data_IF_970221811046
#
_entry.id   IF_970221811046
#
_cell.length_a   1.000
_cell.length_b   1.000
_cell.length_c   1.000
_cell.angle_alpha   90.00
_cell.angle_beta   90.00
_cell.angle_gamma   90.00
#
_symmetry.space_group_name_H-M   'P 1'
#
loop_
_entity.id
_entity.type
_entity.pdbx_description
1 polymer ?
#
# COMPACT_ATOMS: atom_id res chain seq x y z
N UNK A 1 18.23 41.34 -8.21
CA UNK A 1 18.49 40.08 -7.15
C UNK A 1 16.96 39.58 -7.56
N UNK A 2 16.69 38.58 -8.51
CA UNK A 2 15.65 37.84 -8.81
C UNK A 2 15.61 36.45 -7.71
N UNK A 3 14.69 36.73 -6.80
CA UNK A 3 14.07 35.57 -6.08
C UNK A 3 13.72 34.71 -6.41
N UNK A 4 14.82 33.56 -6.51
CA UNK A 4 14.69 32.21 -7.01
C UNK A 4 13.70 31.38 -5.64
N UNK A 5 12.64 31.91 -5.58
CA UNK A 5 11.74 30.81 -4.36
C UNK A 5 11.55 29.66 -4.70
N UNK A 6 12.70 28.47 -4.35
CA UNK A 6 12.78 27.52 -4.19
C UNK A 6 11.59 26.69 -3.00
N UNK A 7 10.47 26.17 -4.10
CA UNK A 7 9.78 25.53 -3.24
C UNK A 7 9.83 24.58 -2.82
N UNK A 8 10.27 24.02 -1.71
CA UNK A 8 10.58 23.03 -1.22
C UNK A 8 9.37 22.45 -0.30
N UNK A 9 9.06 21.17 -1.71
CA UNK A 9 7.77 20.66 -1.09
C UNK A 9 8.24 19.75 0.20
N UNK A 10 7.50 19.87 1.11
CA UNK A 10 7.19 19.01 2.31
C UNK A 10 6.79 18.33 2.21
N UNK A 11 7.29 16.82 1.61
CA UNK A 11 6.33 15.32 1.34
C UNK A 11 5.85 15.77 3.08
N UNK A 12 4.92 16.13 3.40
CA UNK A 12 4.23 15.08 4.96
C UNK A 12 4.96 13.87 4.96
N UNK A 13 5.46 13.22 5.51
CA UNK A 13 5.55 12.17 6.20
C UNK A 13 4.64 11.73 6.98
N UNK A 14 3.60 11.21 6.80
CA UNK A 14 2.76 10.70 7.50
C UNK A 14 2.89 9.34 8.35
N UNK A 15 3.98 9.52 9.17
CA UNK A 15 4.70 8.44 10.12
C UNK A 15 3.58 8.13 10.62
N UNK A 16 2.51 6.84 10.35
CA UNK A 16 1.55 6.36 11.43
C UNK A 16 1.51 4.43 11.32
N UNK A 17 0.84 4.66 9.98
CA UNK A 17 0.18 3.12 9.51
C UNK A 17 1.58 2.43 8.50
N UNK A 18 2.36 1.76 9.67
CA UNK A 18 3.17 0.77 8.34
C UNK A 18 2.76 -0.22 7.84
N UNK A 19 3.50 -0.68 7.17
CA UNK A 19 2.93 -1.96 6.31
C UNK A 19 3.44 -3.44 7.50
N UNK A 20 3.87 -2.97 8.99
CA UNK A 20 3.50 -3.80 9.61
C UNK A 20 2.22 -4.17 9.94
N UNK A 21 1.46 -3.22 10.23
CA UNK A 21 0.03 -3.33 10.78
C UNK A 21 -0.83 -4.34 9.37
N UNK A 22 -0.52 -4.63 8.20
CA UNK A 22 -0.56 -5.65 7.33
C UNK A 22 -0.28 -6.84 8.25
N UNK A 23 -1.19 -7.82 7.64
CA UNK A 23 -1.01 -9.54 8.19
C UNK A 23 0.64 -10.02 7.55
N UNK A 24 1.00 -10.92 8.06
CA UNK A 24 2.39 -11.20 7.61
C UNK A 24 1.73 -12.28 6.31
N UNK A 25 0.58 -12.98 6.34
CA UNK A 25 0.25 -14.15 5.35
C UNK A 25 -0.19 -12.98 4.27
N UNK A 26 -0.26 -11.63 3.52
CA UNK A 26 -1.01 -11.12 2.95
C UNK A 26 0.13 -10.36 3.02
N UNK A 27 1.47 -9.77 3.21
CA UNK A 27 2.38 -8.90 3.20
C UNK A 27 2.87 -9.45 1.49
N UNK A 28 3.43 -10.38 1.28
CA UNK A 28 3.77 -11.13 0.00
C UNK A 28 3.11 -10.80 -1.21
N UNK A 29 1.33 -11.27 -0.70
CA UNK A 29 0.59 -10.92 -2.03
C UNK A 29 0.01 -9.29 -2.46
N UNK A 30 0.23 -8.59 -1.45
CA UNK A 30 -0.17 -6.99 -1.76
C UNK A 30 1.53 -6.47 -2.91
N UNK A 31 2.77 -7.46 -2.06
CA UNK A 31 4.00 -7.13 -2.97
C UNK A 31 3.97 -7.65 -4.66
N UNK A 32 3.55 -8.89 -4.56
CA UNK A 32 3.29 -9.40 -5.37
C UNK A 32 2.45 -8.12 -6.34
N UNK A 33 1.56 -8.17 -6.13
CA UNK A 33 0.21 -7.46 -6.68
C UNK A 33 0.83 -6.03 -6.77
N UNK A 34 0.75 -5.07 -6.13
CA UNK A 34 1.76 -3.95 -6.30
C UNK A 34 2.78 -3.94 -7.73
N UNK A 35 4.07 -4.92 -7.83
CA UNK A 35 4.63 -5.32 -9.10
C UNK A 35 4.08 -5.55 -10.37
N UNK A 36 2.87 -6.43 -9.61
CA UNK A 36 2.12 -7.24 -11.22
C UNK A 36 1.30 -5.92 -12.18
N UNK A 37 0.52 -4.88 -10.99
CA UNK A 37 -0.23 -3.50 -11.97
C UNK A 37 0.19 -2.32 -12.15
N UNK A 38 1.50 -2.23 -11.04
CA UNK A 38 1.95 -0.75 -11.40
C UNK A 38 3.38 -0.85 -11.52
N UNK A 39 4.26 0.05 -11.96
CA UNK A 39 5.27 -0.02 -12.03
C UNK A 39 6.31 0.34 -10.71
N UNK A 40 5.29 0.41 -9.54
CA UNK A 40 5.85 0.76 -8.27
C UNK A 40 6.75 -0.49 -8.06
N UNK A 41 8.03 -0.18 -6.83
CA UNK A 41 8.74 -0.98 -6.01
C UNK A 41 7.75 -2.11 -5.25
N UNK A 42 8.04 -2.62 -4.82
CA UNK A 42 7.14 -3.86 -4.30
C UNK A 42 6.87 -3.25 -2.62
N UNK A 43 7.46 -2.24 -1.90
CA UNK A 43 7.95 -1.59 -1.10
C UNK A 43 7.35 -0.76 -0.69
N UNK A 44 6.86 0.15 -2.70
CA UNK A 44 6.49 1.66 -2.47
C UNK A 44 5.30 1.73 -2.15
N UNK A 45 4.37 1.62 -1.00
CA UNK A 45 3.46 2.13 -1.30
C UNK A 45 2.57 3.02 -1.22
N UNK A 46 3.36 3.99 -0.64
CA UNK A 46 3.16 5.51 -1.31
C UNK A 46 2.69 5.58 -2.80
N UNK A 47 3.75 5.25 -3.63
CA UNK A 47 3.57 4.95 -5.03
C UNK A 47 2.02 3.81 -5.64
N UNK A 48 2.16 2.88 -4.68
CA UNK A 48 0.94 1.81 -5.17
C UNK A 48 -0.24 2.19 -4.62
N UNK A 49 -0.61 2.89 -3.83
CA UNK A 49 -1.85 3.49 -2.75
C UNK A 49 -2.33 3.89 -4.14
N UNK A 50 -1.67 5.30 -5.09
CA UNK A 50 -2.43 5.56 -5.74
C UNK A 50 -3.32 4.71 -6.99
N UNK A 51 -3.11 3.28 -6.78
CA UNK A 51 -3.55 1.97 -7.64
C UNK A 51 -4.01 0.91 -6.83
N UNK A 52 -4.63 1.60 -5.44
CA UNK A 52 -5.22 0.83 -4.63
C UNK A 52 -5.99 -0.36 -4.61
N UNK A 53 -7.37 0.06 -5.60
CA UNK A 53 -8.07 -0.82 -5.70
C UNK A 53 -7.70 -1.75 -6.75
N UNK A 54 -6.95 -1.58 -7.95
CA UNK A 54 -6.26 -2.71 -8.58
C UNK A 54 -5.39 -3.40 -8.09
N UNK A 55 -4.17 -2.74 -6.81
CA UNK A 55 -3.35 -3.83 -5.85
C UNK A 55 -4.31 -4.98 -5.34
N UNK A 56 -5.11 -4.54 -4.68
CA UNK A 56 -6.41 -4.93 -3.91
C UNK A 56 -6.91 -6.15 -4.46
N UNK A 57 -7.20 -5.90 -5.53
CA UNK A 57 -8.03 -6.60 -6.94
C UNK A 57 -7.15 -7.75 -7.43
N UNK A 58 -6.22 -7.62 -7.44
CA UNK A 58 -4.75 -8.38 -8.03
C UNK A 58 -4.48 -9.41 -6.78
N UNK A 59 -4.72 -8.58 -5.84
CA UNK A 59 -4.29 -9.14 -4.66
C UNK A 59 -5.31 -10.74 -4.10
N UNK A 60 -6.52 -9.94 -4.14
CA UNK A 60 -7.22 -11.18 -3.40
C UNK A 60 -7.47 -12.34 -3.36
N UNK A 61 -7.11 -13.12 -4.52
CA UNK A 61 -7.14 -14.86 -4.66
C UNK A 61 -5.85 -15.10 -3.45
N UNK A 62 -4.96 -14.58 -3.83
CA UNK A 62 -3.64 -14.92 -2.78
C UNK A 62 -3.73 -14.40 -1.13
N UNK A 63 -4.31 -13.38 -1.27
CA UNK A 63 -4.29 -12.84 0.40
C UNK A 63 -6.04 -14.27 0.92
N UNK A 64 -6.53 -14.19 0.21
CA UNK A 64 -7.45 -15.48 0.70
C UNK A 64 -7.22 -16.85 0.97
N UNK A 65 -6.36 -17.12 -0.35
CA UNK A 65 -5.43 -18.18 0.00
C UNK A 65 -4.70 -18.27 1.01
N UNK A 66 -3.86 -17.74 1.10
CA UNK A 66 -2.76 -17.65 2.12
C UNK A 66 -2.94 -17.24 3.32
N UNK A 67 -4.09 -16.44 4.03
CA UNK A 67 -4.53 -15.37 5.43
C UNK A 67 -6.13 -16.60 5.64
N UNK A 68 -6.97 -16.93 4.46
CA UNK A 68 -8.48 -17.18 5.01
C UNK A 68 -8.99 -16.28 4.71
N UNK A 69 -10.30 -16.78 4.41
CA UNK A 69 -11.47 -15.33 3.98
C UNK A 69 -11.46 -14.20 5.14
N UNK A 70 -12.10 -14.86 6.15
CA UNK A 70 -11.94 -14.21 7.74
C UNK A 70 -11.01 -13.26 7.74
N UNK A 71 -9.47 -13.85 7.34
CA UNK A 71 -8.84 -12.39 7.67
C UNK A 71 -8.31 -11.94 6.72
N UNK A 72 -8.43 -12.10 5.34
CA UNK A 72 -8.32 -11.45 4.58
C UNK A 72 -9.59 -10.48 4.48
N UNK A 73 -10.73 -10.07 4.79
CA UNK A 73 -11.57 -9.22 4.54
C UNK A 73 -12.30 -8.62 6.00
N UNK A 74 -11.58 -8.93 7.36
CA UNK A 74 -11.63 -8.02 8.31
C UNK A 74 -10.15 -7.26 9.08
N UNK A 75 -9.42 -7.93 8.04
CA UNK A 75 -7.93 -7.68 8.82
C UNK A 75 -7.09 -6.89 7.57
N UNK A 76 -6.87 -8.37 7.05
CA UNK A 76 -5.93 -7.71 5.38
C UNK A 76 -6.14 -6.90 4.34
N UNK A 77 -7.09 -6.47 4.19
CA UNK A 77 -7.64 -5.44 2.92
C UNK A 77 -8.08 -4.50 3.95
N UNK A 78 -8.57 -4.26 4.97
CA UNK A 78 -8.65 -2.88 6.01
C UNK A 78 -7.48 -2.49 6.28
N UNK A 79 -6.19 -3.28 6.63
CA UNK A 79 -5.22 -2.47 7.29
C UNK A 79 -4.62 -2.42 5.80
N UNK A 80 -4.90 -2.83 4.85
CA UNK A 80 -3.56 -2.24 3.36
C UNK A 80 -4.63 -0.91 2.69
N UNK A 81 -6.52 -0.46 2.95
CA UNK A 81 -6.98 0.39 2.77
C UNK A 81 -6.23 1.92 3.72
N UNK A 82 -5.96 1.00 5.12
CA UNK A 82 -6.09 2.36 5.88
C UNK A 82 -3.88 2.82 6.10
N UNK A 83 -3.50 1.89 5.23
CA UNK A 83 -2.14 2.40 5.36
C UNK A 83 -2.46 3.42 3.93
N UNK A 84 -2.96 3.17 2.89
CA UNK A 84 -3.35 3.93 1.85
C UNK A 84 -3.88 5.02 2.03
N UNK A 85 -4.74 5.16 2.80
CA UNK A 85 -4.82 6.77 3.34
C UNK A 85 -4.53 7.41 4.19
N UNK A 86 -3.21 6.78 4.97
CA UNK A 86 -2.20 7.35 5.38
C UNK A 86 -0.83 7.74 5.03
N UNK A 87 -1.15 7.85 3.30
CA UNK A 87 -0.09 7.71 2.85
C UNK A 87 -0.38 9.41 1.56
#
# INVERSE_FOLDING_TARGET
>A
MKFALAIVSFAAAVYGQTASDIPSCALGCFQTAITSVTDCAAMDYACACNSADAVAASGQSCVIAACGEDVAENQAFPAFQALCNAQ
#
